data_IF_487154353733
#
_entry.id   IF_487154353733
#
_cell.length_a   1.000
_cell.length_b   1.000
_cell.length_c   1.000
_cell.angle_alpha   90.00
_cell.angle_beta   90.00
_cell.angle_gamma   90.00
#
_symmetry.space_group_name_H-M   'P 1'
#
loop_
_entity.id
_entity.type
_entity.pdbx_description
1 polymer ?
#
# COMPACT_ATOMS: atom_id res chain seq x y z
N UNK A 1 -9.15 8.40 -9.03
CA UNK A 1 -9.52 10.23 -9.31
C UNK A 1 -8.94 11.25 -9.70
N UNK A 2 -7.86 11.49 -9.49
CA UNK A 2 -6.63 12.68 -9.38
C UNK A 2 -6.69 13.06 -10.85
N UNK A 3 -7.63 13.01 -11.75
CA UNK A 3 -7.86 13.96 -13.00
C UNK A 3 -9.13 14.16 -13.32
N UNK A 4 -10.16 13.92 -12.29
CA UNK A 4 -11.47 14.12 -12.23
C UNK A 4 -12.51 13.70 -13.54
N UNK A 5 -11.88 13.28 -14.62
CA UNK A 5 -12.22 12.74 -15.66
C UNK A 5 -12.91 11.43 -15.41
N UNK A 6 -14.24 11.20 -15.42
CA UNK A 6 -14.60 9.61 -15.22
C UNK A 6 -15.08 9.69 -16.58
N UNK A 7 -15.08 10.43 -17.94
CA UNK A 7 -15.43 9.79 -19.37
C UNK A 7 -14.55 8.74 -19.64
N UNK A 8 -13.46 8.81 -19.24
CA UNK A 8 -12.70 7.95 -19.70
C UNK A 8 -12.98 6.30 -19.19
N UNK A 9 -14.11 6.33 -18.66
CA UNK A 9 -14.92 5.05 -18.46
C UNK A 9 -15.59 4.92 -19.15
N UNK A 10 -15.98 5.59 -19.83
CA UNK A 10 -17.33 5.19 -21.31
C UNK A 10 -16.08 4.24 -22.54
N UNK A 11 -15.02 4.77 -22.38
CA UNK A 11 -14.44 4.76 -23.44
C UNK A 11 -14.61 2.93 -24.14
N UNK A 12 -14.36 2.79 -24.87
CA UNK A 12 -15.13 1.19 -25.61
C UNK A 12 -13.49 0.45 -25.83
N UNK A 13 -12.86 -0.83 -25.02
CA UNK A 13 -12.21 -1.19 -25.43
C UNK A 13 -12.44 -2.87 -25.41
N UNK A 14 -11.28 -3.48 -26.69
CA UNK A 14 -11.79 -5.00 -26.96
C UNK A 14 -11.29 -5.48 -25.67
N UNK A 15 -11.35 -6.65 -25.45
CA UNK A 15 -10.83 -7.85 -24.18
C UNK A 15 -10.17 -8.53 -25.11
N UNK A 16 -8.85 -8.48 -24.33
CA UNK A 16 -7.59 -9.73 -25.19
C UNK A 16 -8.27 -11.20 -23.91
N UNK A 17 -7.69 -12.17 -25.54
CA UNK A 17 -8.04 -13.74 -25.60
C UNK A 17 -6.86 -13.98 -25.40
N UNK A 18 -6.06 -15.29 -24.31
CA UNK A 18 -4.64 -15.91 -24.35
C UNK A 18 -5.14 -16.90 -23.81
N UNK A 19 -4.51 -17.96 -24.26
CA UNK A 19 -4.59 -19.78 -23.62
C UNK A 19 -4.74 -19.72 -22.03
N UNK A 20 -5.23 -20.72 -21.64
CA UNK A 20 -5.17 -21.32 -20.14
C UNK A 20 -3.83 -21.28 -19.80
N UNK A 21 -3.19 -20.71 -18.56
CA UNK A 21 -1.99 -21.89 -18.31
C UNK A 21 -2.64 -23.30 -18.03
N UNK A 22 -1.81 -24.13 -18.25
CA UNK A 22 -1.79 -25.77 -17.70
C UNK A 22 -1.64 -25.79 -16.30
N UNK A 23 -1.68 -26.84 -16.04
CA UNK A 23 -1.84 -27.56 -14.64
C UNK A 23 -0.54 -27.47 -14.16
N UNK A 24 0.69 -27.62 -14.91
CA UNK A 24 1.83 -27.54 -14.56
C UNK A 24 2.72 -25.91 -14.86
N UNK A 25 1.57 -25.35 -15.33
CA UNK A 25 2.43 -23.72 -15.55
C UNK A 25 2.38 -22.88 -14.64
N UNK A 26 3.32 -21.97 -14.13
CA UNK A 26 2.72 -20.60 -13.23
C UNK A 26 2.63 -19.14 -13.90
N UNK A 27 3.52 -19.32 -14.80
CA UNK A 27 3.41 -18.02 -16.22
C UNK A 27 2.86 -18.77 -17.72
N UNK A 28 2.60 -17.32 -18.16
CA UNK A 28 2.83 -17.94 -19.78
C UNK A 28 3.26 -16.84 -20.47
N UNK A 29 4.27 -16.41 -21.65
CA UNK A 29 5.41 -15.64 -21.94
C UNK A 29 4.49 -15.19 -23.64
N UNK A 30 2.82 -15.04 -23.83
CA UNK A 30 2.75 -15.27 -25.43
C UNK A 30 1.95 -14.23 -25.67
N UNK A 31 1.74 -13.57 -26.62
CA UNK A 31 1.25 -12.42 -27.08
C UNK A 31 -0.16 -12.31 -27.41
N UNK A 32 -1.29 -11.92 -26.40
CA UNK A 32 -2.83 -12.21 -26.52
C UNK A 32 -3.22 -11.75 -27.96
N UNK A 33 -4.27 -12.10 -28.37
CA UNK A 33 -4.81 -11.68 -29.21
C UNK A 33 -6.10 -10.62 -28.52
N UNK A 34 -6.17 -9.94 -29.71
CA UNK A 34 -7.27 -9.05 -29.49
C UNK A 34 -8.33 -10.00 -29.76
N UNK A 35 -10.10 -10.23 -28.88
CA UNK A 35 -11.17 -10.14 -28.92
C UNK A 35 -12.36 -9.69 -29.60
N UNK A 36 -13.15 -10.11 -30.35
CA UNK A 36 -14.27 -9.67 -31.18
C UNK A 36 -15.30 -8.64 -30.11
N UNK A 37 -15.02 -9.12 -28.36
CA UNK A 37 -15.27 -8.53 -27.36
C UNK A 37 -15.40 -7.13 -26.58
N UNK A 38 -16.28 -6.42 -26.91
CA UNK A 38 -16.14 -5.12 -26.28
C UNK A 38 -17.00 -4.57 -24.92
N UNK A 39 -15.88 -3.82 -24.69
CA UNK A 39 -16.41 -3.12 -23.47
C UNK A 39 -16.17 -1.92 -22.68
N UNK A 40 -16.79 -1.15 -21.86
CA UNK A 40 -16.34 0.11 -21.51
C UNK A 40 -15.17 -0.39 -20.47
N UNK A 41 -14.14 0.54 -20.08
CA UNK A 41 -13.25 0.27 -19.25
C UNK A 41 -14.15 0.42 -17.78
N UNK A 42 -14.78 0.94 -17.67
CA UNK A 42 -15.87 0.66 -16.54
C UNK A 42 -16.01 -0.97 -16.57
N UNK A 43 -16.65 -1.93 -17.82
CA UNK A 43 -16.91 -3.03 -17.47
C UNK A 43 -15.71 -4.25 -17.23
N UNK A 44 -14.09 -3.47 -17.65
CA UNK A 44 -13.31 -4.14 -17.80
C UNK A 44 -12.80 -4.30 -16.06
N UNK A 45 -12.42 -2.94 -15.29
CA UNK A 45 -12.38 -2.88 -13.84
C UNK A 45 -13.73 -3.60 -13.36
N UNK A 46 -14.73 -4.14 -13.75
CA UNK A 46 -15.84 -4.67 -13.08
C UNK A 46 -15.55 -6.27 -12.93
N UNK A 47 -15.24 -6.51 -14.39
CA UNK A 47 -14.70 -7.78 -14.18
C UNK A 47 -13.72 -8.60 -13.74
N UNK A 48 -12.51 -7.11 -14.04
CA UNK A 48 -11.53 -7.51 -13.01
C UNK A 48 -11.66 -7.71 -11.56
N UNK A 49 -12.30 -6.88 -10.86
CA UNK A 49 -12.81 -6.95 -9.05
C UNK A 49 -13.67 -8.40 -9.12
N UNK A 50 -14.47 -9.07 -9.92
CA UNK A 50 -15.29 -10.12 -9.91
C UNK A 50 -14.55 -10.98 -9.93
N UNK A 51 -13.86 -11.22 -11.11
CA UNK A 51 -12.70 -12.35 -11.02
C UNK A 51 -11.96 -12.30 -9.80
N UNK A 52 -11.60 -11.55 -8.72
CA UNK A 52 -11.53 -12.11 -7.43
C UNK A 52 -12.09 -12.21 -6.42
N UNK A 53 -13.76 -12.34 -6.71
CA UNK A 53 -14.38 -12.45 -5.61
C UNK A 53 -15.12 -13.75 -5.74
N UNK A 54 -16.15 -14.32 -4.73
CA UNK A 54 -16.45 -15.45 -5.14
C UNK A 54 -17.80 -15.20 -6.14
N UNK A 55 -17.34 -16.80 -7.04
CA UNK A 55 -18.83 -16.42 -7.96
C UNK A 55 -19.96 -16.54 -7.40
N UNK A 56 -21.17 -16.13 -8.26
CA UNK A 56 -22.79 -16.06 -7.51
C UNK A 56 -23.01 -17.40 -7.94
N UNK A 57 -23.03 -17.93 -9.04
CA UNK A 57 -23.62 -18.77 -9.37
C UNK A 57 -22.99 -20.68 -8.92
N UNK A 58 -21.51 -20.30 -8.20
CA UNK A 58 -21.05 -21.93 -7.99
C UNK A 58 -20.48 -22.01 -9.28
N UNK A 59 -20.55 -21.99 -10.18
CA UNK A 59 -19.80 -21.97 -11.34
C UNK A 59 -18.33 -21.87 -11.44
N UNK A 60 -17.41 -22.48 -11.18
CA UNK A 60 -15.78 -21.99 -11.18
C UNK A 60 -15.46 -22.12 -12.14
N UNK A 61 -15.65 -20.50 -12.68
CA UNK A 61 -15.30 -19.69 -13.97
C UNK A 61 -14.28 -19.22 -13.61
N UNK A 62 -12.97 -19.67 -12.72
CA UNK A 62 -11.95 -18.95 -12.47
C UNK A 62 -10.75 -20.11 -12.46
N UNK A 63 -9.64 -19.77 -12.78
CA UNK A 63 -8.52 -20.55 -12.42
C UNK A 63 -8.03 -20.84 -11.43
N UNK A 64 -6.72 -21.33 -11.28
CA UNK A 64 -6.53 -21.94 -10.28
C UNK A 64 -5.87 -20.55 -9.72
N UNK A 65 -6.42 -19.94 -8.24
CA UNK A 65 -5.72 -18.80 -7.42
C UNK A 65 -7.00 -17.84 -7.48
N UNK A 66 -8.26 -17.88 -8.01
CA UNK A 66 -9.14 -16.95 -8.10
C UNK A 66 -10.13 -17.68 -6.85
N UNK A 67 -10.93 -16.75 -6.08
CA UNK A 67 -12.19 -16.46 -5.52
C UNK A 67 -11.34 -16.54 -3.82
N UNK A 68 -11.97 -17.10 -2.96
CA UNK A 68 -11.52 -17.03 -1.14
C UNK A 68 -11.77 -19.11 -1.39
N UNK A 69 -10.75 -18.71 -0.15
CA UNK A 69 -10.29 -20.18 0.24
C UNK A 69 -11.88 -20.49 1.68
N UNK A 70 -11.04 -21.18 2.74
CA UNK A 70 -11.44 -21.87 3.83
C UNK A 70 -12.02 -20.83 4.87
N UNK A 71 -10.94 -20.05 5.13
CA UNK A 71 -11.03 -18.99 5.78
C UNK A 71 -12.00 -17.80 5.38
N UNK A 72 -12.44 -18.08 4.00
CA UNK A 72 -13.32 -16.83 3.43
C UNK A 72 -12.25 -15.78 2.86
N UNK A 73 -11.24 -15.88 3.05
CA UNK A 73 -9.67 -15.13 2.15
C UNK A 73 -9.44 -14.96 1.39
N UNK A 74 -8.91 -14.02 0.21
CA UNK A 74 -8.69 -14.58 -0.90
C UNK A 74 -7.54 -15.03 -1.23
N UNK A 75 -7.62 -15.85 -1.98
CA UNK A 75 -6.91 -17.10 -2.67
C UNK A 75 -5.52 -16.49 -3.39
N UNK A 76 -4.44 -17.13 -2.42
CA UNK A 76 -3.27 -16.46 -3.03
C UNK A 76 -2.65 -16.85 -4.82
N UNK A 77 -3.08 -18.22 -4.70
CA UNK A 77 -2.42 -18.54 -5.95
C UNK A 77 -0.83 -18.65 -5.84
N UNK A 78 -0.31 -18.38 -7.20
CA UNK A 78 1.07 -18.70 -7.10
C UNK A 78 1.95 -16.86 -6.87
N UNK A 79 1.14 -16.61 -5.61
CA UNK A 79 1.78 -15.16 -5.15
C UNK A 79 0.85 -14.09 -5.38
N UNK A 80 1.06 -13.11 -4.25
CA UNK A 80 0.43 -11.90 -4.58
C UNK A 80 1.16 -10.91 -4.47
N UNK A 81 1.40 -9.63 -3.43
CA UNK A 81 2.63 -8.68 -3.80
C UNK A 81 4.16 -8.98 -3.68
N UNK A 82 3.82 -10.37 -2.66
CA UNK A 82 5.03 -11.26 -2.83
C UNK A 82 5.33 -11.87 -3.53
N UNK A 83 5.74 -12.18 -4.72
CA UNK A 83 5.42 -12.83 -6.00
C UNK A 83 6.55 -14.16 -5.37
N UNK A 84 7.37 -13.84 -4.22
CA UNK A 84 8.65 -14.96 -4.23
C UNK A 84 8.17 -16.03 -2.61
N UNK A 85 6.54 -16.01 -2.64
CA UNK A 85 5.99 -16.65 -1.89
C UNK A 85 4.78 -17.30 -3.12
N UNK A 86 5.60 -18.53 -4.10
CA UNK A 86 4.81 -18.79 -4.52
C UNK A 86 4.20 -19.99 -4.60
N UNK A 87 4.62 -20.94 -3.27
CA UNK A 87 4.56 -22.01 -3.01
C UNK A 87 3.22 -22.16 -1.92
N UNK A 88 3.07 -20.63 -1.70
CA UNK A 88 1.74 -20.66 -0.24
C UNK A 88 0.65 -21.56 -0.61
N UNK A 89 -0.19 -20.64 -2.31
CA UNK A 89 -1.55 -21.01 -2.26
C UNK A 89 -1.33 -22.09 -4.16
N UNK A 90 0.00 -22.25 -4.07
CA UNK A 90 -0.01 -23.20 -5.58
C UNK A 90 -0.99 -24.14 -6.08
N UNK A 91 -1.77 -24.98 -4.75
CA UNK A 91 -2.47 -26.04 -4.79
C UNK A 91 -4.30 -24.99 -5.23
N UNK A 92 -4.24 -24.08 -4.89
CA UNK A 92 -5.21 -23.33 -5.18
C UNK A 92 -6.57 -23.46 -3.81
N UNK A 93 -5.47 -23.20 -2.63
CA UNK A 93 -6.48 -22.91 -1.19
C UNK A 93 -5.59 -22.40 -0.43
N UNK A 94 -4.62 -22.13 -0.94
CA UNK A 94 -3.35 -20.86 -0.01
C UNK A 94 -4.20 -19.61 0.34
N UNK A 95 -3.97 -18.99 1.29
CA UNK A 95 -5.08 -17.34 1.48
C UNK A 95 -4.07 -16.52 1.87
N UNK A 96 -4.60 -15.43 1.27
CA UNK A 96 -3.68 -14.27 1.75
C UNK A 96 -4.58 -13.04 2.34
N UNK A 97 -3.87 -12.68 3.52
CA UNK A 97 -4.67 -11.95 4.82
C UNK A 97 -4.38 -10.54 4.30
N UNK A 98 -2.73 -10.22 3.55
CA UNK A 98 -2.92 -9.06 3.44
C UNK A 98 -4.03 -8.36 2.05
N UNK A 99 -3.96 -9.63 0.64
CA UNK A 99 -5.00 -9.48 0.03
C UNK A 99 -6.18 -9.04 0.16
N UNK A 100 -6.65 -9.40 1.27
CA UNK A 100 -7.84 -9.47 1.81
C UNK A 100 -8.15 -8.08 2.32
N UNK A 101 -7.17 -7.18 2.91
CA UNK A 101 -7.07 -5.65 3.23
C UNK A 101 -6.99 -5.03 1.73
N UNK A 102 -6.21 -5.60 0.94
CA UNK A 102 -6.28 -5.01 -0.14
C UNK A 102 -7.36 -4.84 -1.14
N UNK A 103 -8.06 -5.69 -1.25
CA UNK A 103 -9.26 -6.10 -1.99
C UNK A 103 -10.64 -5.48 -1.05
N UNK A 104 -10.74 -5.05 -0.33
CA UNK A 104 -11.18 -4.19 0.90
C UNK A 104 -11.42 -3.16 0.60
N UNK A 105 -10.09 -2.58 0.03
CA UNK A 105 -9.31 -0.93 -0.02
C UNK A 105 -10.10 -0.23 -1.49
N UNK A 106 -9.83 -1.91 -2.65
CA UNK A 106 -10.22 -1.69 -3.78
C UNK A 106 -11.69 -1.60 -3.92
N UNK A 107 -12.12 -2.06 -3.12
CA UNK A 107 -14.03 -2.27 -3.40
C UNK A 107 -14.86 -1.28 -2.64
N UNK A 108 -13.70 -0.55 -1.29
CA UNK A 108 -14.40 0.68 -0.93
C UNK A 108 -14.76 2.01 -1.80
N UNK A 109 -12.80 2.18 -2.48
CA UNK A 109 -12.28 2.66 -3.38
C UNK A 109 -13.80 2.77 -5.20
N UNK A 110 -13.91 1.52 -5.48
CA UNK A 110 -14.73 1.30 -6.73
C UNK A 110 -16.22 1.47 -6.40
N UNK A 111 -16.88 1.44 -4.83
CA UNK A 111 -18.18 1.35 -4.38
C UNK A 111 -18.71 3.40 -4.59
N UNK A 112 -17.32 3.90 -4.40
CA UNK A 112 -17.77 5.59 -4.69
C UNK A 112 -18.12 5.60 -6.28
N UNK A 113 -17.07 5.13 -7.16
CA UNK A 113 -17.20 5.12 -8.50
C UNK A 113 -18.61 5.09 -8.99
N UNK A 114 -19.00 3.41 -8.38
CA UNK A 114 -19.82 3.15 -8.67
C UNK A 114 -21.52 4.13 -8.27
N UNK A 115 -21.24 4.78 -7.27
CA UNK A 115 -22.45 5.67 -6.84
C UNK A 115 -22.62 6.37 -7.24
N UNK A 116 -21.25 7.13 -8.26
CA UNK A 116 -21.51 8.77 -9.08
C UNK A 116 -21.95 8.07 -10.64
N UNK A 117 -22.40 6.69 -10.55
CA UNK A 117 -22.35 6.64 -11.81
C UNK A 117 -24.39 6.06 -12.02
N UNK A 118 -24.74 5.57 -10.37
CA UNK A 118 -25.69 5.45 -10.55
C UNK A 118 -26.30 3.76 -10.35
N UNK A 119 -25.03 2.81 -10.13
CA UNK A 119 -24.73 1.56 -10.58
C UNK A 119 -25.27 0.84 -8.85
N UNK A 120 -26.52 0.78 -8.45
CA UNK A 120 -26.95 0.03 -7.19
C UNK A 120 -26.81 -0.87 -6.72
N UNK A 121 -26.22 -2.01 -7.91
CA UNK A 121 -26.20 -3.29 -7.38
C UNK A 121 -24.63 -3.71 -7.76
N UNK A 122 -23.93 -2.94 -8.37
CA UNK A 122 -22.70 -2.75 -7.96
C UNK A 122 -22.27 -2.63 -6.72
N UNK A 123 -22.98 -1.55 -6.09
CA UNK A 123 -22.27 -0.81 -4.66
C UNK A 123 -22.89 -1.98 -3.49
N UNK A 124 -24.34 -2.08 -3.87
CA UNK A 124 -25.13 -3.19 -2.59
C UNK A 124 -24.13 -4.80 -2.70
N UNK A 125 -23.80 -4.99 -3.85
CA UNK A 125 -22.91 -6.44 -4.02
C UNK A 125 -21.40 -5.76 -3.36
N UNK A 126 -20.77 -4.74 -3.15
CA UNK A 126 -19.22 -4.41 -2.81
C UNK A 126 -19.07 -3.83 -1.31
N UNK A 127 -20.63 -3.51 -0.85
CA UNK A 127 -21.46 -3.33 0.80
C UNK A 127 -21.05 -4.91 1.24
N UNK A 128 -21.92 -5.43 0.70
CA UNK A 128 -21.85 -7.01 1.16
C UNK A 128 -20.62 -7.61 1.23
N UNK A 129 -20.07 -7.53 0.53
CA UNK A 129 -18.31 -8.28 0.08
C UNK A 129 -17.18 -7.71 1.19
N UNK A 130 -17.41 -6.58 1.14
CA UNK A 130 -16.58 -5.71 1.75
C UNK A 130 -16.48 -6.43 3.34
N UNK A 131 -18.33 -6.07 3.95
CA UNK A 131 -19.09 -6.44 5.07
C UNK A 131 -18.12 -8.05 5.63
N UNK A 132 -18.04 -8.59 4.28
CA UNK A 132 -18.01 -10.61 4.98
C UNK A 132 -16.22 -10.54 4.96
N UNK A 133 -15.69 -9.94 4.02
CA UNK A 133 -13.93 -9.35 4.38
C UNK A 133 -13.57 -9.06 5.46
N UNK A 134 -14.44 -7.74 6.00
CA UNK A 134 -13.75 -7.31 7.60
C UNK A 134 -14.03 -8.18 8.32
N UNK A 135 -14.98 -9.11 8.35
CA UNK A 135 -15.37 -10.18 9.43
C UNK A 135 -14.61 -11.45 9.53
N UNK A 136 -14.43 -11.50 8.13
CA UNK A 136 -12.94 -12.85 7.89
C UNK A 136 -12.36 -12.11 8.34
N UNK A 137 -11.44 -10.98 8.01
CA UNK A 137 -10.00 -10.31 8.39
C UNK A 137 -10.00 -10.49 9.81
N UNK A 138 -10.94 -9.79 10.85
CA UNK A 138 -11.24 -9.76 12.51
C UNK A 138 -11.32 -11.56 12.62
N UNK A 139 -12.10 -12.77 12.49
CA UNK A 139 -11.49 -14.02 12.55
C UNK A 139 -10.64 -14.35 12.66
N UNK A 140 -10.05 -14.69 10.84
CA UNK A 140 -9.21 -15.23 10.30
C UNK A 140 -7.80 -15.08 10.47
N UNK A 141 -7.73 -13.42 10.43
CA UNK A 141 -6.53 -12.78 10.36
C UNK A 141 -5.63 -12.40 11.45
N UNK A 142 -6.23 -12.82 12.77
CA UNK A 142 -5.27 -12.23 13.18
C UNK A 142 -4.64 -13.39 14.81
N UNK A 143 -3.46 -12.99 15.09
CA UNK A 143 -3.35 -14.38 15.69
C UNK A 143 -2.57 -13.82 17.20
N UNK A 144 -3.56 -13.02 17.78
CA UNK A 144 -3.56 -12.90 19.05
C UNK A 144 -2.81 -11.30 19.39
N UNK A 145 -1.73 -11.04 18.99
CA UNK A 145 -1.03 -9.72 18.64
C UNK A 145 -1.09 -8.96 17.88
N UNK A 146 -0.70 -9.74 16.17
CA UNK A 146 -0.98 -8.94 14.68
C UNK A 146 -1.28 -9.83 14.00
N UNK A 147 -1.63 -9.43 12.69
CA UNK A 147 -2.12 -10.12 11.53
C UNK A 147 -1.64 -10.92 11.14
N UNK A 148 -1.82 -12.22 11.27
CA UNK A 148 -1.18 -13.01 10.07
C UNK A 148 -0.86 -12.81 8.85
N UNK A 149 -0.15 -12.98 7.55
CA UNK A 149 0.76 -12.83 6.69
C UNK A 149 -0.25 -13.62 5.53
N UNK A 150 -0.65 -15.02 5.48
CA UNK A 150 -1.32 -16.23 4.82
C UNK A 150 -1.85 -16.99 5.86
N UNK A 151 -2.54 -18.18 4.93
CA UNK A 151 -2.19 -19.46 4.85
C UNK A 151 -1.96 -20.53 3.84
N UNK A 152 -1.24 -21.72 4.04
CA UNK A 152 -0.30 -22.71 3.07
C UNK A 152 -1.87 -22.92 2.20
N UNK A 153 -1.31 -23.86 1.56
CA UNK A 153 -2.75 -24.53 0.95
C UNK A 153 -2.78 -26.03 1.85
N UNK A 154 -2.65 -26.55 2.98
CA UNK A 154 -2.35 -27.21 3.99
C UNK A 154 -2.83 -26.57 5.45
N UNK A 155 -3.38 -25.30 5.08
CA UNK A 155 -4.00 -24.43 6.36
C UNK A 155 -2.80 -24.25 7.30
N UNK A 156 -2.06 -24.42 7.15
CA UNK A 156 -0.94 -23.99 8.20
C UNK A 156 -0.50 -22.26 7.95
N UNK A 157 -0.31 -21.43 9.29
CA UNK A 157 -0.61 -20.44 9.23
C UNK A 157 1.01 -20.14 8.87
N UNK A 158 0.73 -18.49 7.73
CA UNK A 158 2.24 -17.78 7.55
C UNK A 158 1.86 -16.44 8.48
N UNK A 159 3.16 -16.02 9.21
CA UNK A 159 3.01 -14.42 9.77
C UNK A 159 2.50 -14.78 11.12
N UNK A 160 1.93 -16.09 12.11
CA UNK A 160 2.11 -16.20 13.09
C UNK A 160 3.18 -16.29 14.02
N UNK A 161 2.72 -16.07 15.74
CA UNK A 161 3.75 -16.41 16.57
C UNK A 161 4.55 -17.85 16.45
N UNK A 162 3.60 -18.44 16.18
CA UNK A 162 3.73 -19.94 16.66
C UNK A 162 4.97 -20.45 14.76
N UNK A 163 5.39 -19.44 14.02
CA UNK A 163 5.86 -19.96 13.00
C UNK A 163 7.57 -20.64 13.66
N UNK A 164 7.88 -21.05 13.03
CA UNK A 164 9.96 -20.70 13.57
C UNK A 164 10.56 -19.81 12.67
N UNK A 165 9.94 -19.77 11.28
CA UNK A 165 10.44 -18.34 10.40
C UNK A 165 9.12 -17.63 10.07
N UNK A 166 9.10 -16.09 9.83
CA UNK A 166 8.67 -15.26 9.42
C UNK A 166 7.27 -15.42 10.06
N UNK A 167 7.25 -14.85 11.45
CA UNK A 167 6.35 -14.88 12.44
C UNK A 167 5.58 -13.72 12.38
N UNK A 168 6.32 -12.72 11.84
CA UNK A 168 5.13 -11.52 11.66
C UNK A 168 6.04 -10.52 10.26
N UNK A 169 5.06 -10.17 9.58
CA UNK A 169 5.36 -9.30 8.12
C UNK A 169 4.56 -8.22 8.26
N UNK A 170 5.73 -7.37 7.88
CA UNK A 170 5.04 -5.81 7.59
C UNK A 170 3.96 -5.39 7.06
N UNK A 171 3.80 -5.87 6.24
CA UNK A 171 2.91 -5.52 4.66
C UNK A 171 0.83 -5.92 5.47
N UNK A 172 0.97 -6.66 6.23
CA UNK A 172 -0.26 -7.02 6.81
C UNK A 172 -0.50 -6.21 7.99
N UNK A 173 0.31 -5.60 8.35
CA UNK A 173 0.40 -4.69 9.68
C UNK A 173 -0.14 -3.49 9.36
N UNK A 174 0.65 -2.65 8.51
CA UNK A 174 0.52 -1.23 7.43
C UNK A 174 -0.90 -1.47 7.11
N UNK A 175 -1.25 -2.51 5.96
CA UNK A 175 -2.31 -2.33 4.91
C UNK A 175 -3.50 -2.59 6.38
N UNK A 176 -4.02 -3.39 7.46
CA UNK A 176 -4.50 -3.02 8.82
C UNK A 176 -5.61 -1.99 9.13
N UNK A 177 -4.03 -0.65 8.71
CA UNK A 177 -4.38 0.95 8.99
C UNK A 177 -4.66 1.34 7.52
N UNK A 178 -3.87 0.73 6.45
CA UNK A 178 -4.02 1.77 5.03
C UNK A 178 -5.70 1.54 4.20
N UNK A 179 -6.00 0.03 4.61
CA UNK A 179 -7.46 -0.20 3.96
C UNK A 179 -8.62 0.27 4.84
N UNK A 180 -8.12 0.51 6.31
CA UNK A 180 -9.64 0.53 7.14
C UNK A 180 -10.30 -0.12 7.59
N UNK A 181 -9.80 -1.41 7.23
CA UNK A 181 -10.46 -2.91 7.58
C UNK A 181 -10.08 -3.05 8.92
N UNK A 182 -9.13 -2.82 9.20
CA UNK A 182 -8.41 -3.23 10.99
C UNK A 182 -9.45 -2.86 11.76
N UNK A 183 -9.70 -3.85 12.47
CA UNK A 183 -10.62 -3.38 13.81
C UNK A 183 -9.80 -3.03 15.12
N UNK A 184 -10.92 -2.09 15.34
CA UNK A 184 -10.10 -1.26 16.65
C UNK A 184 -9.40 -1.77 17.73
N UNK A 185 -7.61 -1.08 17.63
CA UNK A 185 -7.49 -1.90 19.16
C UNK A 185 -6.50 -2.71 18.25
N UNK A 186 -6.64 -3.80 17.82
CA UNK A 186 -5.95 -4.70 17.33
C UNK A 186 -5.04 -3.99 15.84
N UNK A 187 -5.04 -3.27 15.27
CA UNK A 187 -4.85 -2.41 14.42
C UNK A 187 -3.83 -1.11 14.97
N UNK A 188 -3.60 -0.83 16.09
CA UNK A 188 -2.72 -0.25 17.15
C UNK A 188 -1.87 -0.93 17.60
N UNK A 189 -2.30 -2.18 18.30
CA UNK A 189 -1.12 -2.99 18.90
C UNK A 189 -0.46 -3.87 17.61
N UNK A 190 -1.47 -4.36 16.42
CA UNK A 190 -0.22 -4.83 15.16
C UNK A 190 0.99 -3.90 14.75
N UNK A 191 0.16 -2.34 14.85
CA UNK A 191 1.26 -1.19 14.08
C UNK A 191 2.28 -1.47 15.23
N UNK A 192 2.23 -1.35 16.58
CA UNK A 192 3.07 -1.33 17.83
C UNK A 192 4.18 -2.49 17.90
N UNK A 193 3.71 -3.46 17.38
CA UNK A 193 4.22 -4.88 17.01
C UNK A 193 5.01 -4.70 16.08
N UNK A 194 4.57 -4.56 15.23
CA UNK A 194 5.61 -3.84 13.79
C UNK A 194 6.84 -3.04 14.07
N UNK A 195 6.35 -1.73 14.70
CA UNK A 195 7.49 -0.82 15.22
C UNK A 195 8.45 -1.91 16.65
N UNK A 196 8.70 -2.25 17.24
CA UNK A 196 8.79 -3.30 18.06
C UNK A 196 9.82 -4.24 17.09
N UNK A 197 9.07 -4.87 16.53
CA UNK A 197 10.02 -6.22 16.14
C UNK A 197 10.60 -5.79 14.77
N UNK A 198 9.71 -4.98 14.18
CA UNK A 198 10.79 -4.72 12.43
C UNK A 198 10.90 -3.90 12.37
N UNK A 199 11.60 -2.80 12.91
CA UNK A 199 12.05 -1.50 12.96
C UNK A 199 13.33 -1.62 13.97
N UNK A 200 14.40 -1.52 13.10
CA UNK A 200 15.76 -1.74 13.40
C UNK A 200 16.42 -0.32 13.50
N UNK A 201 16.45 0.29 14.98
CA UNK A 201 16.89 1.53 14.72
C UNK A 201 18.60 1.74 15.19
N UNK A 202 18.91 0.61 15.75
CA UNK A 202 20.48 0.28 16.02
C UNK A 202 21.46 0.54 15.02
N UNK A 203 22.70 1.65 15.95
CA UNK A 203 23.53 1.85 14.12
C UNK A 203 24.83 0.42 14.61
N UNK A 204 25.02 0.00 13.65
CA UNK A 204 24.82 0.50 12.35
C UNK A 204 23.86 -0.33 11.19
N UNK A 205 23.11 0.99 10.70
CA UNK A 205 22.31 -0.02 9.37
C UNK A 205 20.96 -0.21 9.94
N UNK A 206 20.09 1.47 10.20
CA UNK A 206 18.90 1.32 10.64
C UNK A 206 18.11 1.22 9.25
N UNK A 207 16.98 0.37 9.31
CA UNK A 207 15.60 0.28 8.20
C UNK A 207 14.59 -0.44 9.35
N UNK A 208 13.94 -0.85 8.60
CA UNK A 208 12.29 -1.09 8.64
C UNK A 208 12.48 -2.49 7.91
N UNK A 209 12.59 -4.17 8.13
CA UNK A 209 12.11 -4.92 7.48
C UNK A 209 11.18 -5.27 6.88
N UNK A 210 11.01 -6.42 6.00
CA UNK A 210 9.82 -6.80 5.85
C UNK A 210 9.38 -7.91 6.61
N UNK A 211 9.91 -9.13 6.91
CA UNK A 211 9.35 -10.04 7.85
C UNK A 211 10.15 -10.19 9.29
N UNK A 212 10.50 -11.06 10.22
CA UNK A 212 11.31 -11.59 11.23
C UNK A 212 10.38 -12.73 11.40
N UNK A 213 11.45 -13.60 12.03
CA UNK A 213 12.82 -13.99 11.11
C UNK A 213 12.88 -14.25 10.02
N UNK A 214 13.88 -13.94 9.19
CA UNK A 214 13.97 -14.49 7.62
C UNK A 214 13.93 -16.39 7.51
N UNK A 215 13.44 -16.67 6.45
CA UNK A 215 13.44 -18.25 6.17
C UNK A 215 15.02 -18.29 5.79
N UNK A 216 15.33 -19.40 6.59
CA UNK A 216 16.35 -20.37 6.00
C UNK A 216 16.43 -21.87 6.19
N UNK A 217 16.38 -22.58 7.13
CA UNK A 217 16.91 -23.80 7.74
C UNK A 217 15.31 -24.65 7.75
N UNK A 218 13.86 -23.98 7.89
CA UNK A 218 12.60 -24.78 8.52
C UNK A 218 12.32 -25.23 7.69
N UNK A 219 11.40 -26.41 7.90
CA UNK A 219 10.85 -27.24 6.57
C UNK A 219 9.98 -26.59 6.02
N UNK A 220 9.39 -25.33 6.69
CA UNK A 220 8.52 -24.49 5.63
C UNK A 220 9.16 -23.90 4.36
N UNK A 221 8.43 -24.32 3.38
CA UNK A 221 8.72 -23.31 2.03
C UNK A 221 7.36 -22.79 1.28
N UNK A 222 8.13 -20.84 1.75
CA UNK A 222 7.34 -20.28 1.09
C UNK A 222 6.98 -20.36 -0.58
N UNK A 223 7.93 -20.52 -1.17
CA UNK A 223 8.73 -20.62 -2.69
C UNK A 223 10.01 -19.73 -2.60
N UNK A 224 10.58 -19.28 -4.05
CA UNK A 224 11.61 -18.83 -4.36
C UNK A 224 11.99 -17.54 -3.08
N UNK A 225 11.43 -16.89 -2.58
CA UNK A 225 11.55 -16.20 -1.61
C UNK A 225 12.73 -16.50 -0.54
N UNK A 226 12.48 -17.92 0.12
CA UNK A 226 13.52 -18.59 0.28
C UNK A 226 14.98 -18.84 0.03
N UNK A 227 15.51 -18.63 -1.47
CA UNK A 227 16.36 -18.73 -2.00
C UNK A 227 17.02 -17.59 -2.04
N UNK A 228 17.00 -16.70 -1.29
CA UNK A 228 17.23 -15.50 -1.15
C UNK A 228 17.89 -15.10 0.54
N UNK A 229 19.16 -14.98 0.68
CA UNK A 229 19.88 -14.82 1.99
C UNK A 229 19.35 -14.44 2.63
N UNK A 230 19.04 -15.07 3.88
CA UNK A 230 18.54 -14.24 5.06
C UNK A 230 18.82 -13.02 5.47
N UNK A 231 18.27 -11.79 5.53
CA UNK A 231 18.60 -10.59 5.63
C UNK A 231 18.41 -9.80 4.11
N UNK A 232 18.57 -10.46 3.27
CA UNK A 232 18.64 -9.29 2.16
C UNK A 232 17.20 -9.64 1.17
N UNK A 233 16.60 -8.33 0.63
CA UNK A 233 15.35 -8.29 -0.68
C UNK A 233 14.25 -8.63 0.76
N UNK A 234 13.17 -9.12 -0.12
CA UNK A 234 11.94 -9.97 0.55
C UNK A 234 12.36 -10.70 1.69
N UNK A 235 13.29 -11.35 1.66
CA UNK A 235 13.71 -11.90 2.91
C UNK A 235 14.36 -11.94 4.13
N UNK A 236 13.54 -10.83 4.60
CA UNK A 236 13.84 -10.17 6.35
C UNK A 236 15.09 -8.75 5.65
N UNK A 237 15.30 -8.34 4.72
CA UNK A 237 15.62 -7.46 4.51
C UNK A 237 14.15 -5.77 4.76
N UNK A 238 14.86 -4.87 4.66
CA UNK A 238 14.00 -3.77 4.21
C UNK A 238 13.92 -3.96 2.62
N UNK A 239 12.24 -4.26 2.38
CA UNK A 239 12.02 -4.03 1.39
C UNK A 239 11.24 -2.90 1.04
N UNK A 240 11.81 -1.51 0.39
CA UNK A 240 11.77 -0.33 0.63
C UNK A 240 10.23 0.13 0.48
N UNK A 241 9.76 -0.60 -0.57
CA UNK A 241 8.20 -0.46 -0.75
C UNK A 241 7.39 -0.55 -0.06
N UNK A 242 7.61 -1.74 0.87
CA UNK A 242 6.63 -1.96 2.15
C UNK A 242 7.31 -1.24 3.04
N UNK A 243 8.52 -0.61 3.33
CA UNK A 243 8.34 -0.12 4.32
C UNK A 243 7.99 1.66 4.15
N UNK A 244 7.91 1.37 3.15
CA UNK A 244 6.89 3.02 2.79
C UNK A 244 5.91 3.13 3.28
N UNK A 245 5.18 1.61 3.04
CA UNK A 245 4.23 1.89 3.79
C UNK A 245 3.90 1.75 5.34
N UNK A 246 4.86 1.29 5.71
CA UNK A 246 4.77 1.05 7.37
C UNK A 246 4.71 2.35 8.01
N UNK A 247 5.70 3.31 6.85
CA UNK A 247 5.35 4.75 7.17
C UNK A 247 4.15 5.80 7.16
N UNK A 248 3.55 5.33 5.72
CA UNK A 248 2.17 6.00 5.59
C UNK A 248 1.06 5.80 6.65
N UNK A 249 1.01 4.06 7.38
CA UNK A 249 0.54 3.87 8.08
C UNK A 249 0.52 4.59 9.52
N UNK A 250 1.76 4.71 10.01
CA UNK A 250 2.53 5.69 11.06
C UNK A 250 1.38 7.15 10.53
N UNK A 251 1.71 7.42 10.10
CA UNK A 251 0.96 8.77 9.40
C UNK A 251 -0.32 8.94 9.60
N UNK A 252 -0.97 7.65 8.79
CA UNK A 252 -2.50 7.50 8.81
C UNK A 252 -3.16 7.50 10.52
N UNK A 253 -2.59 6.58 11.25
CA UNK A 253 -2.61 6.84 12.73
C UNK A 253 -3.03 8.35 13.30
N UNK A 254 -2.03 8.84 13.04
CA UNK A 254 -1.77 10.43 13.76
C UNK A 254 -0.51 10.27 14.64
N UNK A 255 0.49 9.47 14.38
CA UNK A 255 1.57 9.26 14.47
C UNK A 255 2.50 9.92 13.99
N UNK A 256 2.43 11.41 14.19
CA UNK A 256 3.13 12.45 13.44
C UNK A 256 4.96 12.20 13.90
N UNK A 257 5.14 11.85 15.07
CA UNK A 257 6.48 12.02 15.94
C UNK A 257 7.32 10.78 14.88
N UNK A 258 6.86 9.62 14.86
CA UNK A 258 6.99 8.33 14.71
C UNK A 258 7.00 7.76 13.10
N UNK A 259 6.41 8.30 12.13
CA UNK A 259 6.50 8.66 10.70
C UNK A 259 7.50 9.67 10.28
N UNK A 260 7.91 10.86 10.83
CA UNK A 260 8.83 11.39 10.57
C UNK A 260 10.16 10.81 11.13
N UNK A 261 9.89 9.94 12.21
CA UNK A 261 11.13 9.63 12.45
C UNK A 261 11.56 8.21 11.31
N UNK A 262 10.64 7.32 10.95
CA UNK A 262 10.77 6.08 10.02
C UNK A 262 10.72 6.86 9.16
N UNK A 263 10.57 7.68 8.27
CA UNK A 263 10.46 8.43 6.82
C UNK A 263 12.81 8.73 7.34
N UNK A 264 12.64 9.78 8.11
CA UNK A 264 13.99 10.02 8.16
C UNK A 264 15.05 8.65 7.95
N UNK A 265 14.58 7.20 8.68
CA UNK A 265 15.67 6.11 8.35
C UNK A 265 15.37 5.67 7.02
N UNK A 266 14.58 5.95 6.60
CA UNK A 266 14.91 5.22 4.99
C UNK A 266 14.68 6.08 4.15
N UNK A 267 14.91 7.58 4.36
CA UNK A 267 15.14 8.63 3.31
C UNK A 267 16.83 8.40 2.76
N UNK A 268 17.14 8.36 1.62
CA UNK A 268 17.93 8.20 0.91
C UNK A 268 19.07 9.43 1.08
N UNK A 269 18.83 10.67 1.59
CA UNK A 269 19.59 11.86 2.06
C UNK A 269 20.09 11.31 3.12
N UNK A 270 19.38 10.74 4.19
CA UNK A 270 20.27 10.12 5.64
C UNK A 270 21.29 9.52 5.01
N UNK A 271 20.84 8.69 4.26
CA UNK A 271 22.38 8.01 4.11
C UNK A 271 23.49 8.11 3.36
N UNK A 272 23.36 9.59 2.56
CA UNK A 272 24.26 10.01 2.16
C UNK A 272 24.66 11.21 2.98
N UNK A 273 24.57 11.32 3.95
CA UNK A 273 24.97 12.93 4.60
C UNK A 273 25.72 13.26 5.22
N UNK A 274 27.05 11.57 5.33
CA UNK A 274 28.20 11.84 5.65
C UNK A 274 28.84 11.13 5.13
N UNK A 275 30.38 10.47 5.66
CA UNK A 275 31.08 9.96 4.71
C UNK A 275 31.14 8.02 5.23
N UNK A 276 30.35 8.36 6.28
CA UNK A 276 30.18 7.17 7.17
C UNK A 276 29.11 6.37 6.69
N UNK A 277 27.86 7.25 6.46
CA UNK A 277 26.65 6.72 6.16
C UNK A 277 27.04 6.53 4.65
N UNK A 278 27.54 7.04 3.67
CA UNK A 278 27.56 6.69 2.22
C UNK A 278 28.30 5.17 2.06
N UNK A 279 30.00 5.15 2.88
CA UNK A 279 30.86 4.02 2.75
C UNK A 279 29.49 2.94 3.48
N UNK A 280 28.56 2.81 4.13
CA UNK A 280 27.59 2.08 4.60
C UNK A 280 26.61 1.61 3.60
N UNK A 281 26.55 3.07 2.74
CA UNK A 281 24.67 2.51 2.38
C UNK A 281 25.33 1.95 0.48
N UNK A 282 26.22 2.51 0.11
CA UNK A 282 26.92 2.11 -1.00
C UNK A 282 26.46 2.29 -2.54
N UNK A 283 25.40 3.19 -2.24
CA UNK A 283 24.37 3.45 -3.46
C UNK A 283 24.70 4.97 -3.60
N UNK A 284 23.94 5.19 -4.76
CA UNK A 284 23.43 6.72 -5.24
C UNK A 284 22.91 7.79 -4.31
N UNK A 285 23.41 8.36 -3.22
CA UNK A 285 22.87 8.91 -2.22
C UNK A 285 21.60 9.64 -2.65
N UNK A 286 21.11 10.13 -3.69
CA UNK A 286 20.05 10.48 -4.06
C UNK A 286 19.05 9.84 -4.80
N UNK A 287 19.33 8.20 -4.92
CA UNK A 287 18.52 7.04 -5.30
C UNK A 287 18.12 6.14 -4.25
N UNK A 288 16.91 6.02 -4.01
CA UNK A 288 16.14 5.62 -3.24
C UNK A 288 16.46 3.67 -3.16
N UNK A 289 17.12 2.77 -2.82
CA UNK A 289 17.44 1.27 -2.73
C UNK A 289 15.84 1.11 -2.93
N UNK A 290 15.93 -0.40 -3.67
CA UNK A 290 14.86 -1.14 -3.46
C UNK A 290 14.82 -2.04 -2.42
N UNK A 291 15.83 -2.22 -1.95
CA UNK A 291 15.92 -3.01 -0.81
C UNK A 291 17.32 -2.32 0.88
N UNK A 292 17.35 -2.33 1.57
CA UNK A 292 18.72 -2.57 2.27
C UNK A 292 18.56 -3.60 2.86
N UNK A 293 19.81 -4.49 3.36
CA UNK A 293 20.20 -5.47 3.88
C UNK A 293 20.42 -5.75 5.54
N UNK A 294 19.49 -6.35 6.11
CA UNK A 294 19.53 -6.88 7.51
C UNK A 294 20.36 -7.40 7.96
N UNK A 295 21.25 -8.34 7.08
CA UNK A 295 22.70 -9.30 7.68
C UNK A 295 23.64 -8.89 7.66
N UNK A 296 24.72 -9.31 8.47
CA UNK A 296 25.95 -8.69 8.67
C UNK A 296 26.74 -9.44 7.99
N UNK A 297 28.19 -9.08 7.20
CA UNK A 297 28.53 -7.45 7.45
C UNK A 297 28.06 -6.68 6.84
N UNK A 298 27.06 -6.76 6.37
CA UNK A 298 25.97 -5.51 4.72
C UNK A 298 25.23 -5.31 5.67
N UNK A 299 24.75 -5.35 6.86
CA UNK A 299 23.10 -4.10 7.37
C UNK A 299 23.49 -2.64 6.81
N UNK A 300 22.46 -2.12 6.81
CA UNK A 300 22.22 -1.19 6.34
C UNK A 300 22.81 -0.72 4.86
N UNK A 301 23.69 -1.71 4.10
CA UNK A 301 23.78 -1.94 2.56
C UNK A 301 22.53 -1.76 1.69
N UNK A 302 22.29 -0.70 0.89
CA UNK A 302 21.05 -0.61 -0.28
C UNK A 302 22.02 -1.59 -1.10
N UNK A 303 20.95 -2.52 -1.25
CA UNK A 303 20.47 -3.59 -2.40
C UNK A 303 20.34 -2.95 -4.03
N UNK A 304 19.47 -3.34 -4.76
CA UNK A 304 18.64 -2.68 -6.12
C UNK A 304 18.48 -1.23 -6.03
N UNK A 305 19.19 -0.37 -6.77
CA UNK A 305 18.82 0.73 -6.94
C UNK A 305 17.94 1.13 -8.39
N UNK A 306 17.61 1.79 -8.41
CA UNK A 306 16.80 2.80 -9.22
C UNK A 306 14.92 1.71 -9.65
N UNK A 307 14.86 1.10 -8.93
CA UNK A 307 13.75 0.31 -8.62
C UNK A 307 12.31 1.87 -8.28
N UNK A 308 11.31 2.27 -9.65
CA UNK A 308 10.61 3.50 -9.59
C UNK A 308 9.43 2.84 -8.81
N UNK A 309 9.00 1.57 -8.57
CA UNK A 309 7.83 1.77 -7.63
C UNK A 309 8.15 2.47 -6.31
N UNK A 310 9.40 1.71 -5.74
CA UNK A 310 9.84 2.66 -4.48
C UNK A 310 9.70 3.61 -4.35
N UNK A 311 10.26 4.36 -5.71
CA UNK A 311 10.40 5.61 -5.60
C UNK A 311 8.93 6.44 -5.93
N UNK A 312 8.23 6.52 -6.35
CA UNK A 312 6.56 6.78 -6.37
C UNK A 312 5.92 6.49 -5.55
N UNK A 313 5.87 5.42 -4.77
CA UNK A 313 5.45 5.29 -3.34
C UNK A 313 6.20 6.47 -2.14
N UNK A 314 7.43 6.35 -2.34
CA UNK A 314 8.13 7.91 -1.67
C UNK A 314 7.71 8.77 -1.76
N UNK A 315 7.67 9.03 -3.20
CA UNK A 315 6.77 10.67 -3.62
C UNK A 315 5.47 10.78 -2.91
N UNK A 316 4.33 9.96 -3.01
CA UNK A 316 3.09 9.69 -2.57
C UNK A 316 3.67 9.84 -1.05
N UNK A 317 4.07 9.11 -0.43
CA UNK A 317 4.26 9.65 1.37
C UNK A 317 4.30 10.79 1.49
N UNK A 318 5.86 10.90 0.90
CA UNK A 318 5.81 12.77 0.86
C UNK A 318 4.82 13.57 0.62
N UNK A 319 4.35 13.56 -0.24
CA UNK A 319 3.49 14.64 -0.45
C UNK A 319 2.01 14.23 -0.28
N UNK A 320 1.12 13.46 -0.60
CA UNK A 320 0.28 12.57 0.43
C UNK A 320 -0.38 12.40 1.91
N UNK A 321 0.79 11.97 2.60
CA UNK A 321 0.57 11.65 4.29
C UNK A 321 1.59 12.19 4.45
N UNK A 322 2.49 12.67 4.56
CA UNK A 322 3.17 13.86 5.42
C UNK A 322 2.78 15.06 5.39
N UNK A 323 3.31 15.71 3.96
CA UNK A 323 2.75 17.28 3.55
C UNK A 323 1.13 16.83 3.55
N UNK A 324 0.38 15.91 3.28
CA UNK A 324 -1.05 15.78 3.85
C UNK A 324 -1.82 16.56 2.23
N UNK A 325 -1.12 16.78 1.31
CA UNK A 325 -1.77 17.48 -0.28
C UNK A 325 -2.36 16.24 -0.82
N UNK A 326 -3.16 16.38 -0.67
CA UNK A 326 -4.33 15.43 -2.13
C UNK A 326 -4.80 15.76 -3.06
N UNK A 327 -4.86 15.32 -4.73
CA UNK A 327 -5.72 16.04 -5.64
C UNK A 327 -6.52 15.23 -5.91
N UNK A 328 -7.83 15.80 -5.92
CA UNK A 328 -8.91 14.87 -6.17
C UNK A 328 -10.03 16.21 -7.32
N UNK A 329 -9.71 15.34 -8.84
CA UNK A 329 -9.95 16.45 -10.11
C UNK A 329 -9.05 17.55 -10.23
N UNK A 330 -10.24 18.98 -9.83
CA UNK A 330 -9.66 20.08 -9.61
C UNK A 330 -9.76 20.63 -8.50
N UNK A 331 -9.22 20.05 -7.06
CA UNK A 331 -9.64 20.12 -5.96
C UNK A 331 -8.15 19.60 -5.03
N UNK A 332 -7.56 20.40 -4.45
CA UNK A 332 -6.79 20.17 -3.29
C UNK A 332 -7.12 20.21 -1.93
N UNK A 333 -7.22 18.76 -1.63
CA UNK A 333 -7.24 18.78 -0.15
C UNK A 333 -5.87 19.05 0.70
N UNK A 334 -6.37 19.16 2.65
CA UNK A 334 -5.08 19.02 2.86
C UNK A 334 -5.02 18.69 4.09
N UNK A 335 -4.74 17.34 4.92
CA UNK A 335 -4.50 16.90 5.78
C UNK A 335 -3.07 16.39 6.73
N UNK A 336 -2.16 17.08 6.75
CA UNK A 336 -1.02 17.05 7.00
C UNK A 336 -0.66 16.59 8.02
N UNK A 337 0.40 15.29 8.22
CA UNK A 337 1.15 14.99 9.51
C UNK A 337 2.39 15.20 9.55
N UNK A 338 1.82 16.61 10.49
CA UNK A 338 3.44 17.22 10.55
C UNK A 338 4.02 17.21 12.01
N UNK A 339 5.49 17.30 12.40
CA UNK A 339 6.12 17.50 12.92
C UNK A 339 5.94 18.35 14.30
N UNK A 340 5.83 18.23 15.86
CA UNK A 340 5.26 19.14 16.35
C UNK A 340 6.12 20.66 16.37
N UNK A 341 6.94 20.94 16.12
CA UNK A 341 8.17 21.72 15.84
C UNK A 341 7.92 22.25 14.45
N UNK A 342 7.30 21.70 13.43
CA UNK A 342 7.18 22.62 12.42
C UNK A 342 5.43 23.50 12.43
N UNK A 343 5.99 24.88 12.86
CA UNK A 343 4.91 25.94 12.89
C UNK A 343 4.35 26.06 11.40
N UNK A 344 4.79 25.96 10.09
CA UNK A 344 4.56 26.06 8.77
C UNK A 344 5.18 25.41 7.67
N UNK A 345 4.57 25.53 6.50
CA UNK A 345 5.69 24.97 5.40
C UNK A 345 4.73 25.81 4.25
N UNK A 346 5.38 26.04 3.34
CA UNK A 346 5.20 26.57 2.22
C UNK A 346 5.30 25.84 0.79
N UNK A 347 4.66 25.16 -0.03
CA UNK A 347 4.36 24.58 -1.37
C UNK A 347 3.99 25.35 -2.34
N UNK A 348 4.79 25.33 -3.39
CA UNK A 348 4.44 26.00 -4.85
C UNK A 348 3.98 25.00 -5.78
N UNK A 349 2.38 25.06 -6.12
CA UNK A 349 2.05 23.70 -6.93
C UNK A 349 1.65 24.79 -7.67
N UNK A 350 2.00 23.70 -9.19
CA UNK A 350 1.72 24.40 -10.45
C UNK A 350 0.41 23.23 -10.99
N UNK A 351 -0.52 23.99 -11.11
CA UNK A 351 -1.92 23.35 -11.60
C UNK A 351 -1.69 23.80 -13.44
N UNK A 352 -1.21 23.00 -14.10
CA UNK A 352 -1.53 23.40 -15.94
C UNK A 352 -0.38 24.49 -16.03
N UNK A 353 -0.92 25.85 -16.06
CA UNK A 353 -0.15 26.88 -16.62
C UNK A 353 -0.44 27.95 -15.16
N UNK A 354 -1.24 27.61 -14.25
CA UNK A 354 -1.57 28.42 -13.10
C UNK A 354 -0.53 28.44 -12.02
N UNK A 355 0.09 28.93 -11.22
CA UNK A 355 0.97 28.84 -10.23
C UNK A 355 -0.29 29.10 -8.72
N UNK A 356 -0.19 28.16 -7.88
CA UNK A 356 -0.46 28.06 -6.28
C UNK A 356 0.38 28.53 -5.22
N UNK A 357 0.56 29.41 -4.61
CA UNK A 357 1.83 29.60 -3.29
C UNK A 357 0.86 29.45 -2.48
N UNK A 358 0.95 28.04 -1.85
CA UNK A 358 -0.10 27.34 -0.56
C UNK A 358 1.25 27.53 0.41
N UNK A 359 0.28 28.31 1.74
CA UNK A 359 1.26 28.48 2.91
C UNK A 359 0.35 27.83 3.72
N UNK A 360 0.63 26.52 4.82
CA UNK A 360 0.24 25.92 5.75
C UNK A 360 0.78 26.62 6.88
N UNK A 361 -0.14 26.45 7.91
CA UNK A 361 0.25 26.52 9.24
C UNK A 361 -0.39 25.88 10.28
N UNK A 362 -0.24 25.63 11.30
CA UNK A 362 -0.78 25.07 12.73
C UNK A 362 -1.69 26.08 13.44
N UNK A 363 -2.90 25.78 13.16
CA UNK A 363 -3.41 26.80 14.30
C UNK A 363 -3.17 26.42 15.88
N UNK A 364 -2.70 27.25 16.67
CA UNK A 364 -2.27 27.16 17.98
C UNK A 364 -3.65 26.30 19.44
N UNK A 365 -4.95 26.64 18.68
CA UNK A 365 -5.83 26.61 19.17
C UNK A 365 -6.41 25.69 19.58
N UNK A 366 -5.50 24.28 19.01
CA UNK A 366 -5.85 22.59 19.50
C UNK A 366 -7.37 22.33 19.09
N UNK A 367 -7.88 23.11 17.99
CA UNK A 367 -9.58 23.05 17.70
C UNK A 367 -9.29 22.31 16.02
N UNK A 368 -9.87 21.19 15.62
CA UNK A 368 -9.84 20.50 14.34
C UNK A 368 -10.95 21.46 13.45
N UNK A 369 -10.09 22.80 13.39
CA UNK A 369 -10.50 23.77 12.14
C UNK A 369 -9.62 23.79 11.04
N UNK A 370 -9.98 23.02 9.95
CA UNK A 370 -9.29 23.75 8.25
C UNK A 370 -10.08 24.87 7.88
N UNK A 371 -9.18 25.99 8.07
CA UNK A 371 -9.42 26.69 7.34
C UNK A 371 -8.77 27.44 5.85
N UNK A 372 -9.51 27.69 4.83
CA UNK A 372 -8.52 28.01 4.04
C UNK A 372 -9.19 29.08 3.19
N UNK A 373 -8.23 30.08 3.60
CA UNK A 373 -7.91 31.24 2.49
C UNK A 373 -7.37 31.56 1.05
N UNK A 374 -7.97 31.50 -0.02
CA UNK A 374 -7.53 32.09 -1.61
C UNK A 374 -7.54 33.69 -1.86
N UNK A 375 -6.83 33.92 -2.08
CA UNK A 375 -6.50 35.34 -2.79
C UNK A 375 -7.09 36.59 -1.57
N UNK A 376 -7.33 36.19 -0.58
CA UNK A 376 -8.11 36.53 0.80
C UNK A 376 -9.92 36.50 0.90
N UNK A 377 -9.95 35.64 0.38
CA UNK A 377 -10.94 34.97 0.24
C UNK A 377 -11.36 33.45 0.83
N UNK A 378 -12.04 33.71 2.27
CA UNK A 378 -12.22 32.58 2.78
C UNK A 378 -13.26 31.49 2.11
N UNK A 379 -12.86 30.25 1.97
CA UNK A 379 -13.53 29.03 1.51
C UNK A 379 -14.61 28.73 2.31
N UNK A 380 -15.90 28.64 1.99
CA UNK A 380 -16.53 27.72 2.43
C UNK A 380 -16.43 26.21 2.68
N UNK A 381 -15.60 25.75 1.54
CA UNK A 381 -15.53 24.38 2.08
C UNK A 381 -13.85 24.06 2.12
N UNK A 382 -13.88 22.47 2.58
CA UNK A 382 -12.25 22.32 3.20
C UNK A 382 -11.81 21.44 1.72
N UNK A 383 -11.85 22.20 0.78
CA UNK A 383 -10.76 22.68 -0.09
C UNK A 383 -10.36 23.45 -1.01
N UNK A 384 -9.75 23.61 -1.63
CA UNK A 384 -9.00 24.49 -2.71
C UNK A 384 -9.42 24.26 -4.22
N UNK A 385 -10.04 25.19 -4.18
CA UNK A 385 -10.40 24.85 -6.14
C UNK A 385 -9.24 25.25 -7.25
N UNK A 386 -8.97 24.28 -8.05
CA UNK A 386 -8.08 24.88 -8.68
C UNK A 386 -8.61 25.15 -10.22
N UNK A 387 -7.91 26.28 -10.69
CA UNK A 387 -8.47 27.20 -11.73
C UNK A 387 -7.03 27.07 -12.50
N UNK A 388 -7.05 27.15 -14.40
CA UNK A 388 -5.94 27.26 -14.95
C UNK A 388 -6.60 28.73 -15.91
N UNK A 389 -6.05 29.42 -14.91
CA UNK A 389 -6.80 31.09 -15.29
C UNK A 389 -4.68 31.75 -16.03
N UNK A 390 -4.27 31.33 -15.87
CA UNK A 390 -2.97 31.70 -16.01
C UNK A 390 -2.27 32.59 -14.81
N UNK A 391 -2.87 32.91 -14.23
CA UNK A 391 -2.43 33.90 -13.30
C UNK A 391 -1.59 33.05 -11.86
N UNK A 392 -0.83 33.64 -10.93
CA UNK A 392 -0.48 33.13 -9.40
C UNK A 392 -1.34 33.76 -7.89
N UNK A 393 -1.40 32.84 -7.91
CA UNK A 393 -2.49 32.32 -6.61
C UNK A 393 -2.01 32.43 -5.01
N UNK A 394 -2.81 33.28 -3.97
CA UNK A 394 -1.89 32.43 -2.55
C UNK A 394 -3.27 32.45 -1.60
N UNK A 395 -2.82 31.07 -1.66
CA UNK A 395 -3.28 30.25 -0.65
C UNK A 395 -2.67 30.00 0.85
N UNK A 396 -3.76 30.44 1.99
CA UNK A 396 -3.58 30.05 3.15
C UNK A 396 -4.21 28.75 3.80
N UNK A 397 -3.74 28.00 4.43
CA UNK A 397 -4.28 26.89 5.23
C UNK A 397 -3.90 26.70 6.84
N UNK A 398 -4.59 26.78 7.50
CA UNK A 398 -4.89 26.55 9.19
C UNK A 398 -4.99 24.95 9.02
N UNK A 399 -4.53 24.41 9.86
CA UNK A 399 -4.49 23.38 10.52
C UNK A 399 -4.36 22.94 11.60
N UNK A 400 -4.93 22.08 12.43
CA UNK A 400 -5.06 21.68 13.89
C UNK A 400 -3.85 20.90 14.22
#
# INVERSE_FOLDING_TARGET
>A
MAVGDTGVLEERVAYLRARLLRPDEESNYDLPQTSDEVGTLYDHCLRAIYHALPSLSGSGVGGAGTGFGSHGLPLMGCGDWNDGMNLVGQLGKGESVWLAFFLYDVLMQFMELARRRGDVDTVDRFTLEAGRLRANIAEHGWDGEWYRRAYFDDGTPLGSAGNAECQIDSISQSWSILSGAGTNGRKEQAMDNLDRRLVRSDEPGRLIQLLDPPFDKSAMNPGYIKGYVPGVRENGGQYTHAAVWAVMAFAARGDAKRAWELFTLINPITHGNSAETVALYRIEPFVLAGDVYSVAPHTGRGGWSWYTGSAGWMYRLITESLLGLRLEGDKLRFAPCLPKDWASFTIHYRYRETVYHITIRKSGTGQATQRIVLDGNEQRDKWLPLIDDRNEHHAEIEVS
#
